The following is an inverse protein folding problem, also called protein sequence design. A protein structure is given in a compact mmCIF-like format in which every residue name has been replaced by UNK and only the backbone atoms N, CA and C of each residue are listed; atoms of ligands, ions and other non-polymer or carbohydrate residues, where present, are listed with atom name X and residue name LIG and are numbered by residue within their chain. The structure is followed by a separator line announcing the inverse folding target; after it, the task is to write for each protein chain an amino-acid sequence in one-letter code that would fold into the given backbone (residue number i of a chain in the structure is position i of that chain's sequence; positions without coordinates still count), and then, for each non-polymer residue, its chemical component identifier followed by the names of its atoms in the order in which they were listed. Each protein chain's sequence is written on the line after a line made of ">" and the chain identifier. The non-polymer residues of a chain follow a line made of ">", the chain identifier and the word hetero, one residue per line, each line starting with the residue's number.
data_IF_579231140561
#
_entry.id   IF_579231140561
#
_cell.length_a   1.000
_cell.length_b   1.000
_cell.length_c   1.000
_cell.angle_alpha   90.00
_cell.angle_beta   90.00
_cell.angle_gamma   90.00
#
_symmetry.space_group_name_H-M   'P 1'
#
loop_
_entity.id
_entity.type
_entity.pdbx_description
1 polymer ?
#
# COMPACT_ATOMS: atom_id res chain seq x y z
N UNK A 1 -20.58 32.74 -5.79
CA UNK A 1 -20.92 32.65 -4.70
C UNK A 1 -20.61 32.97 -3.52
N UNK A 2 -20.79 34.05 -2.86
CA UNK A 2 -19.87 34.41 -1.49
C UNK A 2 -20.21 33.49 -0.78
N UNK A 3 -19.80 32.31 -0.03
CA UNK A 3 -20.28 31.79 1.09
C UNK A 3 -20.67 32.36 2.15
N UNK A 4 -21.88 32.60 2.97
CA UNK A 4 -22.19 33.12 4.02
C UNK A 4 -21.05 32.92 5.16
N UNK A 5 -20.98 33.54 5.89
CA UNK A 5 -20.05 33.67 6.95
C UNK A 5 -20.40 32.89 8.15
N UNK A 6 -18.97 31.84 7.75
CA UNK A 6 -19.24 30.40 9.11
C UNK A 6 -19.85 31.03 10.48
N UNK A 7 -21.04 30.88 10.80
CA UNK A 7 -20.80 31.73 12.69
C UNK A 7 -20.49 30.46 13.35
N UNK A 8 -20.05 30.18 14.50
CA UNK A 8 -19.69 28.60 14.82
C UNK A 8 -21.08 29.21 16.21
N UNK A 9 -21.50 30.05 16.56
CA UNK A 9 -22.51 30.53 17.68
C UNK A 9 -24.10 30.35 16.83
N UNK A 10 -24.58 29.80 16.07
CA UNK A 10 -25.22 29.32 14.99
C UNK A 10 -25.37 27.96 14.77
N UNK A 11 -26.55 27.49 15.41
CA UNK A 11 -26.61 25.92 15.33
C UNK A 11 -26.89 25.75 14.16
N UNK A 12 -27.91 26.31 12.98
CA UNK A 12 -27.82 26.26 11.77
C UNK A 12 -27.26 26.05 10.76
N UNK A 13 -25.97 26.86 10.93
CA UNK A 13 -24.26 26.47 10.16
C UNK A 13 -24.00 25.70 10.81
N UNK A 14 -23.89 24.73 11.86
CA UNK A 14 -23.28 23.29 11.92
C UNK A 14 -24.26 22.05 11.23
N UNK A 15 -25.32 21.73 11.25
CA UNK A 15 -26.55 21.29 10.13
C UNK A 15 -25.92 21.45 9.04
N UNK A 16 -25.85 22.73 8.15
CA UNK A 16 -25.86 22.97 6.92
C UNK A 16 -24.10 22.28 6.54
N UNK A 17 -23.45 21.73 7.75
CA UNK A 17 -22.26 21.52 7.27
C UNK A 17 -22.64 19.69 7.94
N UNK A 18 -23.37 19.11 7.95
CA UNK A 18 -23.55 17.90 8.30
C UNK A 18 -23.55 17.42 9.54
N UNK A 19 -23.88 18.60 10.79
CA UNK A 19 -24.11 17.81 12.00
C UNK A 19 -24.93 17.83 12.83
N UNK A 20 -25.37 16.89 13.07
CA UNK A 20 -26.94 16.29 14.02
C UNK A 20 -26.93 17.37 15.01
N UNK A 21 -28.87 17.95 14.72
CA UNK A 21 -29.49 18.78 15.39
C UNK A 21 -28.46 19.06 16.89
N UNK A 22 -28.70 18.21 17.31
CA UNK A 22 -28.07 17.60 19.05
C UNK A 22 -27.45 18.61 19.35
N UNK A 23 -25.95 17.44 18.55
CA UNK A 23 -24.71 18.19 18.75
C UNK A 23 -24.49 19.50 17.78
N UNK A 24 -25.43 20.16 17.18
CA UNK A 24 -24.92 21.73 16.78
C UNK A 24 -25.97 22.76 17.62
N UNK A 25 -26.75 21.83 18.69
CA UNK A 25 -27.10 23.00 19.29
C UNK A 25 -26.25 23.07 20.53
N UNK A 26 -25.76 22.22 20.68
CA UNK A 26 -24.28 22.38 22.29
C UNK A 26 -23.29 23.04 21.61
N UNK A 27 -23.10 23.17 20.58
CA UNK A 27 -21.99 23.59 19.79
C UNK A 27 -21.84 25.13 19.76
N UNK A 28 -23.03 25.43 19.30
CA UNK A 28 -23.44 26.60 19.20
C UNK A 28 -23.56 27.52 20.47
N UNK A 29 -24.15 27.02 21.43
CA UNK A 29 -24.18 27.40 22.26
C UNK A 29 -22.91 27.11 23.73
N UNK A 30 -21.91 26.54 23.38
CA UNK A 30 -20.58 26.44 23.89
C UNK A 30 -19.66 27.99 23.04
N UNK A 31 -20.06 28.21 21.31
CA UNK A 31 -19.50 29.68 20.96
C UNK A 31 -20.05 30.72 21.49
N UNK A 32 -21.66 30.67 22.29
CA UNK A 32 -22.31 32.04 22.33
C UNK A 32 -21.60 32.18 24.08
N UNK A 33 -21.59 31.03 24.84
CA UNK A 33 -21.00 31.27 26.02
C UNK A 33 -19.80 31.86 26.33
N UNK A 34 -19.07 31.10 25.03
CA UNK A 34 -17.30 30.80 25.15
C UNK A 34 -17.02 31.95 24.00
N UNK A 35 -17.19 32.86 23.75
CA UNK A 35 -16.58 33.52 22.34
C UNK A 35 -15.20 33.67 22.20
N UNK A 36 -14.85 33.82 21.04
CA UNK A 36 -14.01 34.80 20.84
C UNK A 36 -13.51 36.13 21.63
N UNK A 37 -12.56 36.41 22.14
CA UNK A 37 -12.00 37.95 22.58
C UNK A 37 -11.22 38.44 21.66
N UNK A 38 -11.67 39.78 21.16
CA UNK A 38 -10.55 40.67 20.09
C UNK A 38 -8.93 40.40 20.28
N UNK A 39 -8.43 40.88 19.32
CA UNK A 39 -6.93 40.52 19.52
C UNK A 39 -6.16 41.57 20.21
N UNK A 40 -6.81 42.67 20.84
CA UNK A 40 -6.50 43.69 21.97
C UNK A 40 -6.48 43.12 23.23
N UNK A 41 -7.24 41.91 23.12
CA UNK A 41 -7.88 41.24 24.51
C UNK A 41 -6.29 40.84 24.78
N UNK A 42 -5.83 40.63 26.25
CA UNK A 42 -4.84 40.33 26.91
C UNK A 42 -4.56 38.60 26.55
N UNK A 43 -3.46 38.46 26.27
CA UNK A 43 -3.03 37.06 26.06
C UNK A 43 -3.49 35.96 27.11
N UNK A 44 -3.26 35.86 28.15
CA UNK A 44 -3.63 35.28 29.11
C UNK A 44 -5.58 34.61 29.36
N UNK A 45 -6.01 36.15 29.34
CA UNK A 45 -7.36 35.57 28.93
C UNK A 45 -8.18 35.28 27.93
N UNK A 46 -7.37 35.46 26.49
CA UNK A 46 -7.74 34.50 25.42
C UNK A 46 -7.47 33.20 25.71
N UNK A 47 -6.31 32.92 26.21
CA UNK A 47 -6.15 31.55 26.28
C UNK A 47 -7.12 30.89 27.72
N UNK A 48 -7.26 31.30 28.21
CA UNK A 48 -8.16 30.97 29.33
C UNK A 48 -9.91 30.96 29.06
N UNK A 49 -10.53 31.65 27.84
CA UNK A 49 -11.14 31.51 26.96
C UNK A 49 -11.44 30.78 26.35
N UNK A 50 -10.43 30.29 25.49
CA UNK A 50 -9.99 29.05 24.62
C UNK A 50 -10.09 27.71 25.63
N UNK A 51 -9.68 27.82 26.40
CA UNK A 51 -9.39 26.51 27.66
C UNK A 51 -11.17 26.46 27.80
N UNK A 52 -11.51 27.44 28.71
CA UNK A 52 -13.01 27.28 28.91
C UNK A 52 -14.46 26.54 28.02
N UNK A 53 -13.84 26.92 26.73
CA UNK A 53 -14.95 26.43 25.37
C UNK A 53 -14.33 25.15 25.24
N UNK A 54 -13.40 24.38 25.16
CA UNK A 54 -12.56 23.24 25.14
C UNK A 54 -13.41 22.27 26.28
N UNK A 55 -13.15 23.00 27.41
CA UNK A 55 -13.91 21.90 28.86
C UNK A 55 -15.63 21.91 28.01
N UNK A 56 -16.08 22.95 27.47
CA UNK A 56 -17.60 22.63 27.56
C UNK A 56 -17.53 21.80 26.42
N UNK A 57 -16.83 22.14 25.51
CA UNK A 57 -17.13 21.10 24.30
C UNK A 57 -16.80 19.59 24.55
N UNK A 58 -15.77 19.25 25.49
CA UNK A 58 -15.34 18.00 25.38
C UNK A 58 -16.28 16.81 25.46
N UNK A 59 -17.55 17.03 26.56
CA UNK A 59 -17.92 15.96 26.55
C UNK A 59 -19.07 15.47 25.37
N UNK A 60 -19.05 16.67 24.22
CA UNK A 60 -19.89 16.50 23.10
C UNK A 60 -19.19 15.69 22.05
N UNK A 61 -17.67 16.06 21.94
CA UNK A 61 -16.39 15.75 21.62
C UNK A 61 -16.27 14.22 21.91
N UNK A 62 -16.40 13.79 22.90
CA UNK A 62 -16.17 12.46 23.97
C UNK A 62 -17.57 11.79 23.02
N UNK A 63 -18.85 12.14 23.14
CA UNK A 63 -20.00 11.51 22.97
C UNK A 63 -19.66 11.65 20.87
N UNK A 64 -19.36 12.06 20.22
CA UNK A 64 -19.03 11.84 18.74
C UNK A 64 -17.57 10.82 19.02
N UNK A 65 -16.62 10.81 19.62
CA UNK A 65 -15.59 10.23 19.11
C UNK A 65 -16.50 8.85 19.38
N UNK A 66 -16.96 8.32 20.64
CA UNK A 66 -17.67 7.08 21.10
C UNK A 66 -18.48 6.60 19.41
N UNK A 67 -19.57 7.49 19.46
CA UNK A 67 -20.70 6.76 18.08
C UNK A 67 -19.82 6.97 17.07
N UNK A 68 -18.68 7.17 16.43
CA UNK A 68 -17.93 7.02 15.67
C UNK A 68 -17.23 5.73 15.68
N UNK A 69 -16.96 5.18 16.87
CA UNK A 69 -15.92 3.94 17.17
C UNK A 69 -16.99 3.24 17.29
N UNK A 70 -18.21 3.16 17.45
CA UNK A 70 -19.27 2.02 17.54
C UNK A 70 -19.93 1.67 16.22
N UNK A 71 -19.55 3.14 15.36
CA UNK A 71 -19.81 2.62 13.79
C UNK A 71 -19.14 2.08 13.40
N UNK A 72 -17.50 2.42 13.49
CA UNK A 72 -16.69 1.84 12.97
C UNK A 72 -16.73 0.29 13.28
N UNK A 73 -16.79 -0.06 14.93
CA UNK A 73 -17.01 -1.86 14.89
C UNK A 73 -18.01 -2.60 14.41
N UNK A 74 -19.42 -1.53 14.74
CA UNK A 74 -20.08 -2.36 13.80
C UNK A 74 -20.01 -2.68 11.98
N UNK A 75 -19.69 -1.82 11.75
CA UNK A 75 -19.28 -2.04 9.99
C UNK A 75 -18.64 -3.22 10.07
N UNK A 76 -17.37 -3.08 10.83
CA UNK A 76 -15.94 -3.75 10.72
C UNK A 76 -16.78 -5.93 11.32
N UNK A 77 -17.60 -6.04 11.94
CA UNK A 77 -17.74 -6.95 12.12
C UNK A 77 -19.11 -7.28 11.22
N UNK A 78 -19.91 -6.14 10.32
CA UNK A 78 -21.08 -6.60 9.63
C UNK A 78 -20.08 -7.17 7.94
N UNK A 79 -18.92 -6.39 7.79
CA UNK A 79 -18.14 -7.14 6.48
C UNK A 79 -17.58 -8.61 6.81
N UNK A 80 -16.84 -8.52 8.41
CA UNK A 80 -16.86 -10.06 8.50
C UNK A 80 -17.49 -10.92 8.56
N UNK A 81 -18.84 -11.00 9.35
CA UNK A 81 -19.92 -11.92 8.99
C UNK A 81 -20.21 -11.65 7.58
N UNK A 82 -20.48 -10.91 6.56
CA UNK A 82 -20.94 -10.95 5.42
C UNK A 82 -20.09 -11.58 4.21
N UNK A 83 -18.14 -11.76 4.55
CA UNK A 83 -17.54 -12.55 4.33
C UNK A 83 -17.62 -14.15 4.56
N UNK A 84 -17.78 -14.23 6.23
CA UNK A 84 -17.85 -15.65 6.24
C UNK A 84 -19.17 -16.21 6.03
N UNK A 85 -20.50 -15.48 5.92
CA UNK A 85 -21.62 -16.25 5.13
C UNK A 85 -21.79 -16.82 3.55
N UNK A 86 -20.40 -15.42 2.95
CA UNK A 86 -20.56 -15.79 1.48
C UNK A 86 -19.55 -16.95 1.18
N UNK A 87 -18.82 -17.74 2.59
CA UNK A 87 -18.33 -18.49 2.08
C UNK A 87 -16.32 -18.16 1.63
N UNK A 88 -16.52 -16.88 1.81
CA UNK A 88 -14.85 -16.20 1.71
C UNK A 88 -13.90 -16.24 3.03
N UNK A 89 -14.57 -16.56 4.08
CA UNK A 89 -14.04 -16.16 5.24
C UNK A 89 -13.56 -17.52 5.27
N UNK A 90 -12.10 -17.08 6.68
CA UNK A 90 -10.93 -17.76 6.87
C UNK A 90 -11.18 -18.29 8.31
N UNK A 91 -10.29 -19.29 8.74
CA UNK A 91 -10.38 -19.56 10.21
C UNK A 91 -10.04 -18.44 11.49
N UNK A 92 -9.65 -17.50 10.81
CA UNK A 92 -9.16 -16.20 11.96
C UNK A 92 -10.07 -15.40 11.79
N UNK A 93 -11.59 -15.37 10.19
CA UNK A 93 -12.40 -14.83 10.87
C UNK A 93 -13.36 -15.28 11.03
N UNK A 94 -13.78 -16.09 11.45
CA UNK A 94 -14.58 -17.30 12.52
C UNK A 94 -14.02 -17.16 13.72
N UNK A 95 -12.72 -17.20 14.26
CA UNK A 95 -12.35 -16.52 15.79
C UNK A 95 -12.36 -14.95 15.77
N UNK A 96 -12.44 -13.95 14.82
CA UNK A 96 -13.11 -12.88 14.94
C UNK A 96 -14.70 -12.81 15.60
N UNK A 97 -14.87 -13.61 14.59
CA UNK A 97 -16.74 -13.53 15.42
C UNK A 97 -16.92 -14.44 16.53
N UNK A 98 -16.05 -15.33 16.94
CA UNK A 98 -16.03 -15.67 18.64
C UNK A 98 -15.82 -14.90 19.24
N UNK A 99 -15.00 -14.04 19.54
CA UNK A 99 -14.15 -13.15 19.90
C UNK A 99 -15.22 -12.33 20.40
N UNK A 100 -16.44 -11.71 19.13
CA UNK A 100 -17.05 -10.87 19.72
C UNK A 100 -18.21 -11.57 20.14
N UNK A 101 -18.78 -12.53 20.43
CA UNK A 101 -19.35 -13.40 21.43
C UNK A 101 -18.89 -13.23 22.61
N UNK A 102 -17.68 -13.21 23.18
CA UNK A 102 -16.77 -13.28 24.09
C UNK A 102 -16.55 -12.08 24.66
N UNK A 103 -16.29 -10.71 23.93
CA UNK A 103 -15.84 -9.25 24.16
C UNK A 103 -16.98 -8.24 24.31
N UNK A 104 -17.98 -9.23 23.58
CA UNK A 104 -19.10 -7.57 22.86
C UNK A 104 -18.26 -6.87 21.27
N UNK A 105 -19.57 -6.30 20.91
CA UNK A 105 -18.83 -5.34 20.17
C UNK A 105 -17.37 -4.38 20.24
N UNK A 106 -16.19 -5.34 21.14
CA UNK A 106 -15.58 -4.32 21.04
C UNK A 106 -14.21 -5.28 20.02
N UNK A 107 -14.46 -5.16 18.86
CA UNK A 107 -13.88 -4.87 17.23
C UNK A 107 -12.25 -5.23 17.83
N UNK A 108 -11.56 -4.57 18.85
CA UNK A 108 -10.35 -4.80 18.76
C UNK A 108 -9.72 -5.50 19.94
N UNK A 109 -10.25 -6.00 20.59
CA UNK A 109 -10.43 -6.89 21.69
C UNK A 109 -10.71 -8.45 20.93
N UNK A 110 -11.40 -8.61 19.77
CA UNK A 110 -11.93 -9.71 19.20
C UNK A 110 -11.03 -10.06 17.98
N UNK A 111 -10.41 -8.86 17.54
CA UNK A 111 -9.36 -9.46 16.86
C UNK A 111 -7.84 -9.39 17.80
N UNK A 112 -7.83 -8.98 18.80
CA UNK A 112 -7.17 -9.43 19.75
C UNK A 112 -6.89 -10.78 20.06
N UNK A 113 -8.18 -11.47 20.64
CA UNK A 113 -8.30 -12.88 20.50
C UNK A 113 -8.16 -13.82 19.48
N UNK A 114 -8.69 -13.13 18.40
CA UNK A 114 -8.57 -13.96 16.86
C UNK A 114 -6.84 -14.27 16.79
N UNK A 115 -6.29 -13.04 17.12
CA UNK A 115 -4.56 -13.36 16.88
C UNK A 115 -4.08 -14.01 17.92
N UNK A 116 -5.01 -14.42 18.93
CA UNK A 116 -4.10 -15.34 19.73
C UNK A 116 -4.69 -17.09 19.38
N UNK A 117 -5.34 -17.07 19.40
CA UNK A 117 -6.29 -18.25 18.98
C UNK A 117 -5.39 -18.89 17.40
N UNK A 118 -5.30 -17.56 16.52
CA UNK A 118 -4.57 -18.12 15.36
C UNK A 118 -2.93 -18.51 15.21
N UNK A 119 -2.55 -18.15 16.81
CA UNK A 119 -1.02 -17.95 16.85
C UNK A 119 -0.57 -19.51 17.34
N UNK A 120 -1.81 -19.91 18.67
CA UNK A 120 -2.06 -20.97 19.02
C UNK A 120 -2.02 -22.18 17.80
N UNK A 121 -2.73 -22.13 16.85
CA UNK A 121 -3.32 -23.02 15.94
C UNK A 121 -2.54 -23.23 14.60
N UNK A 122 -1.70 -22.36 14.50
CA UNK A 122 -0.37 -22.52 13.56
C UNK A 122 0.86 -23.10 14.11
N UNK A 123 0.81 -23.18 15.39
CA UNK A 123 2.31 -23.40 16.08
C UNK A 123 2.94 -22.75 16.26
N UNK A 124 2.81 -21.26 16.63
CA UNK A 124 3.47 -19.97 16.88
C UNK A 124 3.76 -19.99 18.18
N UNK A 125 5.01 -19.32 18.32
CA UNK A 125 5.03 -18.62 19.45
C UNK A 125 4.44 -17.78 20.12
N UNK A 126 3.86 -17.64 21.43
CA UNK A 126 2.95 -16.67 21.88
C UNK A 126 3.84 -15.16 21.74
N UNK A 127 2.45 -14.31 22.22
CA UNK A 127 3.43 -12.55 22.00
C UNK A 127 3.62 -12.63 23.74
N UNK A 128 5.10 -11.88 23.34
CA UNK A 128 5.67 -11.92 24.78
C UNK A 128 5.20 -10.54 25.97
N UNK A 129 4.80 -10.79 26.78
CA UNK A 129 3.99 -9.54 27.98
C UNK A 129 4.93 -8.58 27.93
N UNK A 130 4.69 -7.59 27.80
CA UNK A 130 5.44 -6.19 28.52
C UNK A 130 4.96 -5.90 29.71
N UNK A 131 6.21 -5.18 30.16
CA UNK A 131 6.07 -5.08 31.71
C UNK A 131 5.32 -4.57 31.91
N UNK A 132 4.06 -4.51 32.76
CA UNK A 132 3.02 -3.76 33.37
C UNK A 132 1.93 -4.45 33.23
N UNK A 133 0.98 -3.75 34.21
CA UNK A 133 -0.22 -3.98 33.97
C UNK A 133 -1.38 -4.87 33.29
N UNK A 134 -1.71 -6.04 32.98
CA UNK A 134 -2.30 -6.44 31.81
C UNK A 134 -3.75 -5.49 31.25
N UNK A 135 -3.48 -5.74 29.94
CA UNK A 135 -4.14 -4.24 29.05
C UNK A 135 -5.39 -5.48 28.87
N UNK A 136 -6.79 -4.57 28.58
CA UNK A 136 -7.92 -5.65 27.95
C UNK A 136 -7.02 -6.00 27.03
N UNK A 137 -6.40 -5.55 25.65
CA UNK A 137 -6.17 -6.17 24.75
C UNK A 137 -5.44 -7.47 24.64
N UNK A 138 -4.57 -7.49 25.81
CA UNK A 138 -3.73 -8.59 26.03
C UNK A 138 -4.24 -9.63 26.74
N UNK A 139 -5.27 -9.34 27.67
CA UNK A 139 -6.34 -10.71 28.20
C UNK A 139 -7.05 -11.09 27.21
N UNK A 140 -7.78 -10.49 26.43
CA UNK A 140 -8.72 -10.88 24.98
C UNK A 140 -7.11 -12.39 24.09
N UNK A 141 -5.98 -11.41 24.04
CA UNK A 141 -4.85 -12.23 23.28
C UNK A 141 -4.60 -13.72 23.92
N UNK A 142 -4.41 -13.61 25.03
CA UNK A 142 -4.28 -15.18 26.32
C UNK A 142 -5.53 -15.17 25.93
N UNK A 143 -6.64 -15.26 26.35
CA UNK A 143 -7.38 -15.79 26.21
C UNK A 143 -7.64 -16.68 24.69
N UNK A 144 -7.46 -16.00 23.93
CA UNK A 144 -7.58 -16.76 22.50
C UNK A 144 -6.80 -17.32 22.06
N UNK A 145 -5.29 -17.71 22.76
CA UNK A 145 -4.21 -18.10 22.81
C UNK A 145 -4.63 -19.79 23.36
N UNK A 146 -4.88 -19.45 24.79
CA UNK A 146 -5.54 -20.61 25.30
C UNK A 146 -6.68 -21.66 24.90
N UNK A 147 -7.60 -20.66 24.20
CA UNK A 147 -8.78 -21.73 23.57
C UNK A 147 -8.26 -21.71 22.38
N UNK A 148 -6.99 -21.50 21.35
CA UNK A 148 -7.13 -22.12 20.74
C UNK A 148 -5.82 -23.75 20.59
N UNK A 149 -5.82 -23.64 22.02
CA UNK A 149 -5.17 -24.86 22.75
C UNK A 149 -3.47 -24.83 23.11
N UNK A 150 -3.50 -23.45 23.11
CA UNK A 150 -1.84 -23.10 23.71
C UNK A 150 -1.61 -22.77 25.12
N UNK A 151 -0.54 -23.89 25.70
CA UNK A 151 -0.26 -23.07 27.05
C UNK A 151 0.69 -22.42 26.94
N UNK A 152 0.48 -21.17 27.74
CA UNK A 152 2.29 -20.43 27.99
C UNK A 152 3.03 -20.98 29.10
N UNK A 153 2.60 -21.63 29.84
CA UNK A 153 3.57 -22.43 30.73
C UNK A 153 4.55 -23.67 30.18
N UNK A 154 3.92 -24.59 29.97
CA UNK A 154 4.31 -25.07 29.15
C UNK A 154 5.73 -25.03 27.85
N UNK A 155 7.06 -25.12 28.45
CA UNK A 155 8.19 -25.17 27.38
C UNK A 155 8.39 -25.48 26.10
N UNK A 156 7.58 -26.78 25.96
CA UNK A 156 7.71 -27.46 24.62
C UNK A 156 6.18 -27.37 24.12
N UNK A 157 5.12 -26.39 24.84
CA UNK A 157 3.81 -26.65 23.88
C UNK A 157 4.33 -25.85 22.53
N UNK A 158 5.39 -25.16 22.17
CA UNK A 158 5.40 -23.98 20.68
C UNK A 158 5.51 -25.23 20.14
N UNK A 159 6.71 -26.01 20.11
CA UNK A 159 7.50 -27.24 19.87
C UNK A 159 6.63 -28.56 19.28
N UNK A 160 5.42 -28.74 20.55
CA UNK A 160 4.40 -29.37 20.21
C UNK A 160 3.03 -29.36 19.14
N UNK A 161 2.92 -27.72 19.37
CA UNK A 161 1.83 -27.19 18.11
C UNK A 161 2.65 -26.97 16.73
N UNK A 162 3.55 -26.58 16.63
CA UNK A 162 4.56 -26.27 15.40
C UNK A 162 4.90 -27.60 14.42
N UNK A 163 4.78 -28.93 15.29
CA UNK A 163 4.72 -30.41 15.14
C UNK A 163 3.58 -30.47 14.21
N UNK A 164 2.20 -30.39 15.22
CA UNK A 164 1.12 -30.77 14.85
C UNK A 164 0.51 -30.06 13.33
N UNK A 165 0.86 -28.74 13.68
CA UNK A 165 0.51 -27.91 12.63
C UNK A 165 1.19 -27.70 11.40
N UNK A 166 2.24 -28.81 11.18
CA UNK A 166 3.45 -28.95 9.98
C UNK A 166 2.31 -29.80 8.96
N UNK A 167 2.17 -29.54 7.64
CA UNK A 167 1.06 -29.67 7.00
C UNK A 167 1.96 -31.70 6.45
N UNK A 168 0.58 -32.24 6.79
CA UNK A 168 1.12 -33.53 6.53
C UNK A 168 1.32 -33.56 4.85
N UNK A 169 2.84 -34.30 5.10
CA UNK A 169 3.10 -34.80 3.14
C UNK A 169 2.06 -34.91 2.21
N UNK A 170 1.34 -35.91 2.73
CA UNK A 170 -0.10 -36.34 2.27
C UNK A 170 -1.28 -35.45 1.85
N UNK A 171 -1.31 -34.08 2.31
CA UNK A 171 -1.68 -33.04 2.12
C UNK A 171 -1.83 -32.67 0.59
N UNK A 172 -3.45 -33.18 -0.08
CA UNK A 172 -3.06 -32.88 -1.56
C UNK A 172 -3.29 -31.01 -1.71
N UNK A 173 -2.58 -30.60 -2.69
CA UNK A 173 -2.61 -29.01 -2.89
C UNK A 173 -3.73 -28.97 -2.93
N UNK A 174 -4.59 -27.84 -1.96
CA UNK A 174 -6.06 -27.45 -2.81
C UNK A 174 -5.97 -26.68 -4.15
N UNK A 175 -6.90 -27.80 -5.05
CA UNK A 175 -6.57 -27.43 -6.24
C UNK A 175 -6.37 -25.74 -6.36
N UNK A 176 -5.40 -25.72 -7.18
CA UNK A 176 -4.76 -24.20 -8.05
C UNK A 176 -5.74 -24.23 -8.97
N UNK A 177 -6.69 -23.65 -8.99
CA UNK A 177 -7.34 -22.43 -10.15
C UNK A 177 -5.79 -22.57 -10.73
N UNK A 178 -5.98 -23.10 -12.94
CA UNK A 178 -4.99 -22.61 -12.91
C UNK A 178 -4.33 -21.48 -13.62
N UNK A 179 -5.31 -20.57 -13.26
CA UNK A 179 -5.07 -18.84 -13.31
C UNK A 179 -5.70 -18.36 -12.26
N UNK A 180 -5.21 -17.44 -10.80
CA UNK A 180 -5.88 -17.13 -9.86
C UNK A 180 -6.04 -15.90 -10.44
N UNK A 181 -7.22 -15.91 -9.59
CA UNK A 181 -8.12 -14.37 -10.56
C UNK A 181 -7.30 -12.79 -9.74
N UNK A 182 -7.50 -11.93 -10.86
CA UNK A 182 -7.50 -10.64 -10.42
C UNK A 182 -7.25 -10.14 -8.83
N UNK A 183 -8.68 -10.34 -8.54
CA UNK A 183 -9.17 -10.11 -7.09
C UNK A 183 -8.33 -10.44 -5.89
N UNK A 184 -7.58 -11.51 -6.15
CA UNK A 184 -6.88 -12.22 -5.04
C UNK A 184 -5.14 -12.31 -5.37
N UNK A 185 -4.41 -11.21 -6.64
CA UNK A 185 -3.53 -11.15 -6.42
C UNK A 185 -2.35 -10.43 -5.37
N UNK A 186 -1.33 -10.66 -5.52
CA UNK A 186 -0.53 -9.69 -4.30
C UNK A 186 -0.54 -8.05 -4.75
N UNK A 187 -0.14 -7.39 -3.50
CA UNK A 187 0.25 -6.06 -3.90
C UNK A 187 1.31 -5.64 -4.64
N UNK A 188 1.72 -4.88 -5.34
CA UNK A 188 3.01 -4.55 -5.60
C UNK A 188 4.36 -4.50 -4.36
N UNK A 189 5.03 -5.27 -4.45
CA UNK A 189 6.08 -4.70 -3.98
C UNK A 189 7.67 -4.61 -5.06
N UNK A 190 8.59 -4.22 -4.11
CA UNK A 190 10.09 -4.04 -4.74
C UNK A 190 10.76 -5.82 -5.00
N UNK A 191 10.18 -6.90 -4.75
CA UNK A 191 10.90 -7.73 -4.88
C UNK A 191 10.88 -8.32 -6.17
N UNK A 192 10.00 -8.38 -7.00
CA UNK A 192 10.10 -8.84 -8.81
C UNK A 192 11.16 -8.25 -9.14
N UNK A 193 11.76 -8.72 -10.30
CA UNK A 193 12.32 -8.61 -11.28
C UNK A 193 11.77 -7.17 -11.97
N UNK A 194 12.37 -6.17 -12.24
CA UNK A 194 12.71 -5.22 -13.24
C UNK A 194 12.07 -5.94 -14.78
N UNK A 195 11.14 -5.17 -15.70
CA UNK A 195 10.52 -5.61 -16.84
C UNK A 195 10.58 -4.71 -18.07
N UNK A 196 10.57 -4.92 -18.83
CA UNK A 196 10.73 -4.34 -20.55
C UNK A 196 9.23 -3.22 -20.07
N UNK A 197 8.99 -1.96 -20.61
CA UNK A 197 7.87 -1.52 -20.94
C UNK A 197 7.42 -1.80 -22.03
N UNK A 198 7.67 -2.30 -23.20
CA UNK A 198 7.09 -3.34 -23.97
C UNK A 198 6.71 -4.52 -23.31
N UNK A 199 6.73 -5.19 -22.56
CA UNK A 199 6.51 -6.77 -22.21
C UNK A 199 5.90 -6.41 -20.64
N UNK A 200 5.24 -4.83 -20.27
CA UNK A 200 3.93 -4.62 -19.45
C UNK A 200 2.57 -4.38 -19.68
N UNK A 201 1.80 -5.14 -18.74
CA UNK A 201 0.19 -4.57 -18.98
C UNK A 201 -0.39 -3.74 -17.75
N UNK A 202 -0.91 -3.07 -18.43
CA UNK A 202 -1.45 -1.96 -16.85
C UNK A 202 -2.93 -1.71 -17.06
N UNK A 203 -3.68 -2.66 -16.08
CA UNK A 203 -5.37 -2.32 -16.32
C UNK A 203 -5.63 -1.37 -15.33
N UNK A 204 -6.59 -0.46 -15.70
CA UNK A 204 -7.10 0.53 -14.88
C UNK A 204 -8.67 0.33 -15.02
N UNK A 205 -9.01 0.78 -13.55
CA UNK A 205 -10.57 0.88 -13.70
C UNK A 205 -10.88 2.86 -14.22
N UNK A 206 -11.49 2.83 -15.03
CA UNK A 206 -12.07 4.07 -15.78
C UNK A 206 -12.40 5.04 -14.60
N UNK A 207 -12.82 5.09 -13.11
CA UNK A 207 -12.79 5.75 -12.38
C UNK A 207 -10.84 5.93 -11.62
N UNK A 208 -9.88 4.76 -11.20
CA UNK A 208 -9.07 5.07 -11.17
C UNK A 208 -7.91 6.03 -12.08
N UNK A 209 -8.54 5.96 -13.60
CA UNK A 209 -7.94 6.73 -15.03
C UNK A 209 -8.64 8.01 -14.83
N UNK A 210 -9.24 8.33 -14.26
CA UNK A 210 -10.22 9.48 -13.71
C UNK A 210 -10.84 10.20 -14.96
N UNK A 211 -11.17 8.90 -15.39
CA UNK A 211 -12.73 9.15 -16.90
C UNK A 211 -13.90 10.05 -16.36
N UNK A 212 -14.31 9.64 -15.37
CA UNK A 212 -16.02 10.39 -14.25
C UNK A 212 -16.15 11.33 -13.89
N UNK A 213 -14.36 12.21 -13.43
CA UNK A 213 -14.54 13.01 -12.68
C UNK A 213 -15.36 13.59 -11.51
N UNK A 214 -15.79 14.42 -11.46
CA UNK A 214 -17.05 15.08 -10.67
C UNK A 214 -19.07 14.70 -11.43
N UNK A 215 -18.51 13.95 -12.34
CA UNK A 215 -19.89 13.44 -13.23
C UNK A 215 -20.10 12.22 -12.31
N UNK A 216 -19.34 11.35 -12.13
CA UNK A 216 -19.24 10.61 -11.12
C UNK A 216 -20.47 10.28 -9.60
N UNK A 217 -22.03 10.08 -10.17
CA UNK A 217 -22.78 9.90 -9.03
C UNK A 217 -22.65 8.58 -8.36
N UNK A 218 -22.52 8.34 -7.08
CA UNK A 218 -21.51 9.31 -6.50
C UNK A 218 -20.11 9.51 -6.46
N UNK A 219 -19.06 11.19 -6.25
CA UNK A 219 -18.09 11.19 -6.36
C UNK A 219 -17.17 9.98 -6.31
N UNK A 220 -16.38 9.79 -7.14
CA UNK A 220 -15.36 8.56 -7.01
C UNK A 220 -13.98 8.98 -6.19
N UNK A 221 -13.64 8.46 -4.94
CA UNK A 221 -12.56 8.55 -3.73
C UNK A 221 -11.43 7.18 -4.69
N UNK A 222 -11.39 7.29 -5.96
CA UNK A 222 -10.43 6.44 -6.74
C UNK A 222 -9.25 7.54 -6.58
N UNK A 223 -8.44 6.86 -6.64
CA UNK A 223 -6.73 7.24 -6.78
C UNK A 223 -7.03 7.52 -8.34
N UNK A 224 -6.69 8.76 -8.73
CA UNK A 224 -6.10 9.22 -9.95
C UNK A 224 -4.84 8.64 -10.11
N UNK A 225 -4.31 7.72 -11.07
CA UNK A 225 -3.04 7.02 -11.23
C UNK A 225 -2.55 7.78 -12.90
N UNK A 226 -3.55 8.26 -14.05
CA UNK A 226 -3.29 8.76 -15.23
C UNK A 226 -1.63 9.87 -14.98
N UNK A 227 -1.75 10.61 -14.07
CA UNK A 227 -1.03 11.68 -13.84
C UNK A 227 -0.04 10.98 -13.44
N UNK A 228 0.14 10.63 -12.46
CA UNK A 228 1.30 9.40 -12.24
C UNK A 228 2.05 8.62 -13.38
N UNK A 229 1.81 8.27 -14.20
CA UNK A 229 1.59 7.54 -15.05
C UNK A 229 2.90 8.43 -16.26
N UNK A 230 1.69 9.72 -16.50
CA UNK A 230 2.58 10.24 -17.85
C UNK A 230 3.50 11.29 -16.83
N UNK A 231 4.14 11.45 -15.97
CA UNK A 231 5.05 11.67 -15.07
C UNK A 231 6.36 10.42 -15.51
N UNK A 232 5.92 9.64 -15.74
CA UNK A 232 7.08 8.91 -15.89
C UNK A 232 7.57 8.30 -16.55
N UNK A 233 9.01 7.99 -16.89
CA UNK A 233 9.47 7.98 -18.21
C UNK A 233 9.35 6.58 -18.97
N UNK A 234 9.72 6.61 -19.91
CA UNK A 234 9.36 5.05 -20.64
C UNK A 234 7.53 4.31 -20.73
N UNK A 235 6.55 4.94 -20.18
CA UNK A 235 5.42 4.61 -20.40
C UNK A 235 4.75 4.61 -22.05
N UNK A 236 5.33 5.51 -23.00
CA UNK A 236 4.96 5.03 -24.47
C UNK A 236 5.01 3.24 -24.92
N UNK A 237 5.53 2.64 -24.41
CA UNK A 237 5.76 1.27 -25.09
C UNK A 237 4.76 0.40 -24.31
N UNK A 238 3.97 1.33 -23.10
CA UNK A 238 3.16 0.23 -22.06
C UNK A 238 1.91 -0.07 -22.57
N UNK A 239 1.33 -1.29 -22.72
CA UNK A 239 0.08 -1.30 -22.79
C UNK A 239 -0.93 -1.30 -21.36
N UNK A 240 -1.19 -0.37 -22.17
CA UNK A 240 -2.42 0.40 -20.84
C UNK A 240 -4.05 0.18 -21.39
N UNK A 241 -4.77 -0.98 -20.66
CA UNK A 241 -5.90 -1.00 -21.17
C UNK A 241 -6.99 -0.72 -19.62
N UNK A 242 -7.98 0.09 -20.35
CA UNK A 242 -8.87 1.00 -19.52
C UNK A 242 -10.54 -0.33 -19.05
N UNK A 243 -10.78 -0.41 -18.28
CA UNK A 243 -12.15 -0.93 -17.77
C UNK A 243 -13.20 -0.19 -17.40
N UNK A 244 -14.24 -0.10 -17.95
CA UNK A 244 -15.34 0.89 -18.31
C UNK A 244 -16.57 -0.32 -17.96
N UNK A 245 -18.28 0.06 -18.13
CA UNK A 245 -19.20 -0.44 -18.40
C UNK A 245 -19.29 -0.90 -19.46
N UNK A 246 -18.70 0.13 -20.82
CA UNK A 246 -18.97 -0.56 -22.14
C UNK A 246 -17.72 -1.97 -22.35
N UNK A 247 -16.90 -2.39 -21.20
CA UNK A 247 -15.82 -3.07 -20.95
C UNK A 247 -14.73 -2.98 -21.69
N UNK A 248 -14.00 -3.31 -22.24
CA UNK A 248 -12.15 -3.55 -22.46
C UNK A 248 -11.75 -2.25 -23.69
N UNK A 249 -11.22 -1.24 -23.12
CA UNK A 249 -10.49 -0.10 -24.33
C UNK A 249 -9.06 -0.07 -24.09
N UNK A 250 -8.33 0.24 -25.29
CA UNK A 250 -6.87 0.75 -25.36
C UNK A 250 -6.93 1.99 -24.61
N UNK A 251 -6.03 2.35 -23.52
CA UNK A 251 -5.82 3.93 -23.60
C UNK A 251 -5.55 4.61 -25.20
N UNK A 252 -6.31 5.57 -25.59
CA UNK A 252 -5.90 6.29 -26.49
C UNK A 252 -6.94 6.18 -27.63
N UNK A 253 -7.68 5.17 -27.37
CA UNK A 253 -9.02 4.80 -28.72
C UNK A 253 -10.05 6.01 -27.91
N UNK A 254 -10.96 5.77 -28.84
CA UNK A 254 -12.37 7.23 -28.94
C UNK A 254 -12.46 6.86 -27.06
N UNK A 255 -12.28 8.19 -26.29
CA UNK A 255 -13.19 8.11 -25.27
C UNK A 255 -14.62 8.14 -25.08
N UNK A 256 -14.90 8.69 -26.44
CA UNK A 256 -16.72 9.45 -26.36
C UNK A 256 -17.60 7.73 -26.01
N UNK A 257 -17.16 6.37 -26.35
CA UNK A 257 -17.93 5.26 -25.93
C UNK A 257 -18.02 4.74 -24.47
N UNK A 258 -16.94 5.31 -23.61
CA UNK A 258 -16.45 4.95 -22.00
C UNK A 258 -17.62 5.71 -21.46
N UNK A 259 -18.35 4.48 -20.92
CA UNK A 259 -19.33 4.54 -19.59
C UNK A 259 -19.23 4.37 -18.19
N UNK A 260 -19.84 4.52 -17.17
CA UNK A 260 -19.58 4.32 -16.05
C UNK A 260 -20.27 2.85 -15.74
N UNK A 261 -19.68 2.29 -15.02
CA UNK A 261 -20.04 0.17 -14.42
C UNK A 261 -21.32 0.66 -13.51
N UNK A 262 -22.30 0.53 -14.14
CA UNK A 262 -23.23 0.29 -12.35
C UNK A 262 -23.30 -0.85 -11.60
N UNK A 263 -23.79 -1.52 -11.24
CA UNK A 263 -23.44 -2.34 -10.07
C UNK A 263 -24.52 -3.33 -10.63
N UNK A 264 -25.52 -3.62 -11.14
CA UNK A 264 -26.71 -4.53 -11.18
C UNK A 264 -26.27 -5.52 -12.80
N UNK A 265 -25.51 -4.63 -13.53
CA UNK A 265 -25.54 -5.61 -15.22
C UNK A 265 -23.87 -5.70 -15.33
N UNK A 266 -23.23 -6.24 -14.54
CA UNK A 266 -21.50 -6.65 -15.18
C UNK A 266 -22.02 -7.92 -16.83
N UNK A 267 -21.18 -7.04 -17.67
CA UNK A 267 -21.34 -7.37 -19.03
C UNK A 267 -20.52 -9.01 -19.09
N UNK A 268 -21.37 -9.87 -18.84
CA UNK A 268 -20.96 -11.68 -18.89
C UNK A 268 -20.91 -11.87 -20.31
N UNK A 269 -21.17 -11.02 -21.54
CA UNK A 269 -20.96 -11.02 -23.29
C UNK A 269 -19.80 -12.07 -23.14
N UNK A 270 -19.73 -12.95 -24.12
CA UNK A 270 -18.83 -13.29 -24.49
C UNK A 270 -18.08 -12.38 -25.54
N UNK A 271 -18.27 -11.22 -26.05
CA UNK A 271 -17.72 -10.44 -26.89
C UNK A 271 -16.69 -9.08 -25.70
N UNK A 272 -17.37 -9.41 -24.69
CA UNK A 272 -16.41 -8.43 -23.86
C UNK A 272 -15.19 -8.51 -23.64
N UNK A 273 -14.89 -10.34 -23.51
CA UNK A 273 -13.66 -11.03 -23.23
C UNK A 273 -12.91 -11.12 -24.49
N UNK A 274 -13.85 -11.57 -25.72
CA UNK A 274 -13.18 -11.72 -27.30
C UNK A 274 -12.20 -10.44 -27.54
N UNK A 275 -13.10 -8.86 -27.25
CA UNK A 275 -12.62 -7.60 -26.87
C UNK A 275 -11.67 -7.47 -26.11
N UNK A 276 -10.92 -7.72 -24.87
CA UNK A 276 -9.96 -8.00 -23.90
C UNK A 276 -8.99 -9.01 -25.11
N UNK A 277 -9.42 -10.63 -25.31
CA UNK A 277 -8.00 -10.87 -25.76
C UNK A 277 -7.64 -10.37 -26.87
N UNK A 278 -8.43 -9.88 -27.95
CA UNK A 278 -8.02 -9.09 -28.89
C UNK A 278 -7.18 -8.11 -28.96
N UNK A 279 -7.42 -7.20 -27.42
CA UNK A 279 -6.30 -5.91 -26.87
C UNK A 279 -5.18 -6.78 -26.56
N UNK A 280 -5.04 -8.27 -26.46
CA UNK A 280 -3.73 -8.77 -25.93
C UNK A 280 -2.87 -9.63 -27.10
N UNK A 281 -3.71 -9.79 -28.06
CA UNK A 281 -3.48 -10.75 -29.33
C UNK A 281 -1.95 -10.06 -29.27
N UNK A 282 -1.19 -10.94 -29.44
CA UNK A 282 0.09 -10.76 -30.42
C UNK A 282 1.02 -10.40 -29.85
N UNK A 283 0.85 -10.45 -28.34
CA UNK A 283 1.67 -9.53 -27.52
C UNK A 283 2.16 -10.58 -26.03
N UNK A 284 3.74 -10.75 -25.52
CA UNK A 284 4.09 -11.03 -24.91
C UNK A 284 3.93 -10.31 -23.39
N UNK A 285 3.58 -11.24 -21.89
CA UNK A 285 3.94 -9.96 -20.96
C UNK A 285 4.54 -10.87 -19.80
N UNK A 286 5.23 -10.32 -19.06
CA UNK A 286 6.08 -10.48 -17.63
C UNK A 286 5.59 -9.82 -16.61
N UNK A 287 4.89 -8.78 -16.66
CA UNK A 287 4.64 -8.15 -15.35
C UNK A 287 2.81 -7.61 -16.41
N UNK A 288 1.72 -7.48 -15.12
CA UNK A 288 1.14 -7.01 -14.70
C UNK A 288 0.69 -6.32 -14.09
N UNK A 289 -0.03 -5.08 -13.72
CA UNK A 289 -0.80 -4.37 -12.77
C UNK A 289 -2.18 -4.53 -12.96
N UNK A 290 -3.11 -4.58 -12.02
CA UNK A 290 -4.34 -4.59 -11.95
C UNK A 290 -4.72 -3.06 -10.87
N UNK A 291 -5.15 -2.08 -11.44
CA UNK A 291 -5.68 -0.89 -10.93
C UNK A 291 -7.29 -0.67 -10.80
N UNK A 292 -7.66 -1.54 -10.49
CA UNK A 292 -9.23 -1.47 -10.48
C UNK A 292 -9.47 -1.83 -9.23
N UNK A 293 -11.30 -1.28 -8.62
CA UNK A 293 -11.52 -1.59 -7.08
C UNK A 293 -13.48 -2.04 -7.87
N UNK A 294 -13.72 -2.35 -6.84
CA UNK A 294 -15.20 -2.61 -6.91
C UNK A 294 -15.84 -3.42 -8.09
N UNK A 295 -16.56 -2.99 -8.73
CA UNK A 295 -17.47 -3.72 -9.49
C UNK A 295 -16.29 -3.67 -10.92
N UNK A 296 -15.54 -2.47 -11.34
CA UNK A 296 -14.68 -2.73 -12.43
C UNK A 296 -13.77 -4.04 -11.95
N UNK A 297 -13.21 -3.92 -10.46
CA UNK A 297 -12.70 -5.54 -10.46
C UNK A 297 -12.95 -6.43 -10.50
N UNK A 298 -14.33 -6.65 -10.22
CA UNK A 298 -15.65 -8.32 -10.38
C UNK A 298 -15.53 -8.40 -11.88
N UNK A 299 -15.60 -7.26 -12.86
CA UNK A 299 -15.86 -7.39 -14.35
C UNK A 299 -14.61 -7.57 -14.65
N UNK A 300 -13.10 -7.39 -14.65
CA UNK A 300 -12.17 -8.18 -14.84
C UNK A 300 -11.72 -9.68 -14.12
N UNK A 301 -12.33 -9.93 -13.27
CA UNK A 301 -12.21 -11.19 -12.14
C UNK A 301 -13.18 -12.70 -13.60
N UNK A 302 -14.46 -11.54 -13.90
CA UNK A 302 -15.40 -12.92 -14.63
C UNK A 302 -14.72 -13.25 -16.03
N UNK A 303 -14.08 -12.05 -16.66
CA UNK A 303 -12.95 -12.18 -17.91
C UNK A 303 -11.53 -12.63 -17.56
N UNK A 304 -11.38 -13.02 -16.10
CA UNK A 304 -9.56 -13.34 -16.04
C UNK A 304 -9.25 -14.23 -17.29
N UNK A 305 -9.87 -15.26 -17.67
CA UNK A 305 -9.71 -16.21 -19.23
C UNK A 305 -8.85 -15.90 -19.45
N UNK A 306 -9.30 -14.47 -19.96
CA UNK A 306 -8.54 -14.22 -21.16
C UNK A 306 -7.15 -13.04 -21.33
N UNK A 307 -7.06 -13.04 -19.82
CA UNK A 307 -5.72 -12.55 -19.21
C UNK A 307 -4.70 -13.40 -19.41
N UNK A 308 -3.20 -13.19 -19.80
CA UNK A 308 -1.90 -13.30 -19.69
C UNK A 308 -1.77 -14.01 -18.54
N UNK A 309 -0.82 -15.31 -18.46
CA UNK A 309 -0.39 -15.99 -16.84
C UNK A 309 0.81 -15.26 -17.77
N UNK A 310 1.25 -14.42 -16.24
CA UNK A 310 2.23 -13.39 -16.48
C UNK A 310 3.23 -13.66 -15.36
N UNK A 311 4.87 -13.65 -14.98
CA UNK A 311 5.57 -14.21 -14.01
C UNK A 311 5.39 -13.12 -13.38
N UNK A 312 4.97 -12.16 -13.08
CA UNK A 312 4.55 -11.13 -12.62
C UNK A 312 3.11 -10.77 -11.99
N UNK A 313 1.90 -11.01 -11.08
CA UNK A 313 0.81 -10.63 -11.75
C UNK A 313 0.38 -9.71 -9.97
N UNK A 314 0.24 -8.26 -10.44
CA UNK A 314 -0.33 -7.63 -8.80
C UNK A 314 -1.06 -6.99 -8.85
N UNK A 315 -1.89 -6.20 -7.67
CA UNK A 315 -3.06 -5.60 -7.96
C UNK A 315 -2.75 -4.57 -7.14
N UNK A 316 -3.57 -2.80 -7.11
CA UNK A 316 -3.23 -1.92 -6.04
C UNK A 316 -4.39 -2.53 -5.09
N UNK A 317 -4.42 -1.71 -3.62
CA UNK A 317 -5.08 -2.13 -2.55
C UNK A 317 -6.25 -1.01 -2.13
N UNK A 318 -7.79 -0.94 -1.35
CA UNK A 318 -8.44 -0.68 -1.61
C UNK A 318 -8.23 0.80 -1.31
N UNK A 319 -7.33 1.69 -0.23
CA UNK A 319 -7.14 2.94 -0.27
C UNK A 319 -6.60 3.50 -1.21
N UNK A 320 -6.99 4.79 -1.01
CA UNK A 320 -6.59 5.91 -2.22
C UNK A 320 -5.05 5.88 -2.03
N UNK A 321 -4.34 6.13 -0.37
CA UNK A 321 -2.87 6.43 -0.61
C UNK A 321 -2.19 5.04 -0.62
N UNK A 322 -2.43 3.46 -0.75
CA UNK A 322 -2.07 2.57 -0.82
C UNK A 322 -2.07 2.49 -2.41
N UNK A 323 -2.99 2.74 -2.78
CA UNK A 323 -3.25 2.27 -4.19
C UNK A 323 -2.22 3.45 -5.10
N UNK A 324 -1.57 4.76 -4.63
CA UNK A 324 -0.72 5.68 -4.91
C UNK A 324 0.73 5.18 -5.06
N UNK A 325 1.02 4.52 -3.36
CA UNK A 325 2.02 4.04 -3.33
C UNK A 325 2.58 2.80 -4.31
N UNK A 326 1.49 1.95 -4.11
CA UNK A 326 1.85 0.25 -4.62
C UNK A 326 2.06 0.75 -6.73
N UNK A 327 1.03 1.62 -6.88
CA UNK A 327 1.27 2.17 -8.22
C UNK A 327 2.50 2.80 -8.65
N UNK A 328 3.19 3.37 -7.85
CA UNK A 328 4.91 3.74 -7.94
C UNK A 328 5.53 3.09 -7.83
N UNK A 329 5.85 1.98 -7.05
CA UNK A 329 6.54 0.82 -6.98
C UNK A 329 6.87 0.39 -8.14
N UNK A 330 5.10 -0.03 -8.44
CA UNK A 330 5.39 -0.92 -9.45
C UNK A 330 5.96 -0.31 -10.76
N UNK A 331 5.49 1.09 -10.93
CA UNK A 331 6.39 1.69 -12.06
C UNK A 331 7.42 2.37 -11.92
N UNK A 332 8.35 2.16 -10.49
CA UNK A 332 9.83 2.17 -10.46
C UNK A 332 10.63 1.07 -11.08
N UNK A 333 9.66 -0.20 -10.96
CA UNK A 333 10.05 -1.44 -11.66
C UNK A 333 10.14 -0.95 -13.25
N UNK A 334 10.05 -0.73 -14.09
CA UNK A 334 10.02 -0.22 -15.39
C UNK A 334 11.21 -0.30 -16.08
N UNK A 335 11.84 -1.10 -17.01
CA UNK A 335 13.09 -1.20 -18.07
C UNK A 335 12.88 -0.37 -19.38
N UNK A 336 13.91 0.43 -19.79
CA UNK A 336 14.24 0.97 -21.01
C UNK A 336 14.83 -0.58 -21.71
N UNK A 337 14.70 0.19 -23.09
CA UNK A 337 15.20 -0.79 -24.15
C UNK A 337 17.07 -0.01 -23.81
N UNK A 338 17.80 -1.81 -23.07
CA UNK A 338 19.22 -1.19 -23.10
C UNK A 338 19.82 -0.45 -22.30
N UNK A 339 18.80 -0.77 -20.91
CA UNK A 339 18.93 -0.84 -19.21
C UNK A 339 19.19 -2.05 -18.65
N UNK A 340 19.69 -1.98 -17.87
CA UNK A 340 20.21 -3.32 -17.05
C UNK A 340 19.92 -2.48 -15.31
N UNK A 341 19.06 -3.13 -14.86
CA UNK A 341 18.78 -2.68 -13.43
C UNK A 341 18.45 -4.10 -12.12
N UNK A 342 19.33 -3.93 -10.96
CA UNK A 342 19.24 -4.81 -9.87
C UNK A 342 17.80 -5.04 -9.64
N UNK A 343 17.99 -6.25 -9.50
CA UNK A 343 17.20 -7.26 -8.57
C UNK A 343 16.67 -7.47 -6.83
N UNK A 344 15.24 -7.49 -6.59
CA UNK A 344 15.00 -7.80 -5.08
C UNK A 344 14.78 -6.44 -4.40
N UNK A 345 14.80 -7.25 -3.21
CA UNK A 345 14.09 -6.37 -1.88
C UNK A 345 15.10 -5.58 -1.49
N UNK A 346 15.07 -4.27 -1.13
CA UNK A 346 16.48 -3.36 -0.74
C UNK A 346 15.83 -2.95 1.19
N UNK A 347 16.84 -3.75 1.67
CA UNK A 347 16.73 -3.90 3.03
C UNK A 347 17.17 -2.40 3.73
N UNK A 348 15.91 -1.15 4.05
CA UNK A 348 16.45 -0.31 4.51
C UNK A 348 16.87 -0.36 6.38
N UNK A 349 17.97 0.49 6.56
CA UNK A 349 18.33 0.44 8.16
C UNK A 349 18.49 1.98 8.55
N UNK A 350 18.90 2.39 9.79
CA UNK A 350 19.09 3.95 10.12
C UNK A 350 20.61 3.12 11.03
N UNK A 351 21.40 3.67 10.26
CA UNK A 351 23.15 3.54 11.11
C UNK A 351 23.23 4.64 11.67
N UNK A 352 24.02 4.73 12.83
CA UNK A 352 24.85 5.64 13.70
C UNK A 352 25.10 6.80 12.87
N UNK A 353 24.90 6.74 11.41
CA UNK A 353 25.55 8.12 10.46
C UNK A 353 24.29 8.27 9.40
N UNK A 354 22.87 7.97 9.60
CA UNK A 354 21.98 7.99 8.92
C UNK A 354 21.31 6.72 8.22
N UNK A 355 20.41 7.27 6.90
CA UNK A 355 19.72 6.30 6.49
C UNK A 355 20.46 5.14 5.52
N UNK A 356 20.57 4.30 5.64
CA UNK A 356 21.31 3.12 4.85
C UNK A 356 20.08 2.49 3.86
N UNK A 357 20.54 1.68 2.55
CA UNK A 357 20.12 1.06 1.87
C UNK A 357 20.70 -0.33 1.24
N UNK A 358 20.19 -1.28 1.78
CA UNK A 358 21.44 -2.42 1.23
C UNK A 358 20.84 -2.90 -0.18
N UNK A 359 21.30 -3.85 -1.54
CA UNK A 359 20.40 -4.91 -2.37
C UNK A 359 21.56 -4.99 -2.84
N UNK A 360 21.39 -6.43 -2.99
CA UNK A 360 22.59 -7.59 -2.75
C UNK A 360 23.67 -7.13 -1.91
N UNK A 361 24.96 -7.00 -2.58
CA UNK A 361 26.47 -6.57 -2.39
C UNK A 361 26.94 -5.14 -1.67
N UNK A 362 25.78 -4.10 -2.52
CA UNK A 362 25.95 -3.14 -2.50
C UNK A 362 25.08 -2.07 -1.19
N UNK A 363 26.04 -1.16 -0.87
CA UNK A 363 25.40 -0.50 0.32
C UNK A 363 24.82 0.73 -0.42
N UNK A 364 23.72 1.76 -0.03
CA UNK A 364 23.75 2.95 -0.42
C UNK A 364 23.96 3.80 1.42
N UNK A 365 24.34 4.80 1.12
CA UNK A 365 24.73 5.74 2.93
C UNK A 365 24.08 7.02 2.33
N UNK A 366 23.76 7.68 3.53
CA UNK A 366 23.34 9.13 3.12
C UNK A 366 24.91 9.51 4.16
N UNK A 367 25.58 10.13 3.72
CA UNK A 367 26.85 11.09 3.68
C UNK A 367 27.07 12.06 4.34
N UNK A 368 25.93 13.07 4.36
CA UNK A 368 26.11 14.32 5.00
C UNK A 368 25.32 15.59 4.17
N UNK A 369 25.34 16.65 4.72
CA UNK A 369 25.36 17.88 3.72
C UNK A 369 26.90 18.29 3.55
N UNK A 370 26.71 18.52 2.21
CA UNK A 370 27.89 19.43 1.75
C UNK A 370 27.61 21.06 1.23
N UNK A 371 28.25 21.25 2.52
CA UNK A 371 28.56 23.52 1.62
C UNK A 371 28.43 23.58 0.72
N UNK A 372 27.60 24.54 0.18
CA UNK A 372 26.87 24.64 -0.93
C UNK A 372 26.74 24.10 -2.43
N UNK A 373 26.70 22.58 -1.81
CA UNK A 373 26.42 21.15 -2.95
C UNK A 373 25.25 20.41 -2.80
N UNK A 374 25.16 20.35 -1.21
CA UNK A 374 23.12 19.83 -1.28
C UNK A 374 23.83 18.40 -0.36
N UNK A 375 22.90 17.35 -0.62
CA UNK A 375 22.90 16.23 0.28
C UNK A 375 23.90 14.84 -0.24
N UNK A 376 25.12 14.78 0.29
CA UNK A 376 25.75 13.35 -0.64
C UNK A 376 25.40 11.99 0.15
N UNK A 377 24.85 11.36 -1.33
CA UNK A 377 24.80 9.78 -1.20
C UNK A 377 26.53 9.01 -1.83
N UNK A 378 26.33 8.06 -1.07
CA UNK A 378 27.50 6.77 -1.70
C UNK A 378 27.26 5.66 -1.89
N UNK A 379 27.89 5.09 -2.35
CA UNK A 379 27.49 3.49 -2.64
C UNK A 379 28.70 2.85 -2.44
N UNK A 380 28.70 2.10 -1.60
CA UNK A 380 29.79 1.04 -1.11
C UNK A 380 29.94 -0.41 -1.30
N UNK A 381 30.83 -1.05 -1.84
CA UNK A 381 30.73 -2.37 -1.88
C UNK A 381 30.44 -2.73 -0.42
N UNK A 382 31.12 -4.42 -0.51
CA UNK A 382 30.59 -5.48 1.52
C UNK A 382 31.71 -4.98 1.99
N UNK A 383 33.22 -4.32 1.31
CA UNK A 383 34.76 -3.90 2.08
C UNK A 383 34.21 -2.57 3.00
N UNK A 384 33.35 -2.13 2.37
CA UNK A 384 33.08 -0.67 2.93
C UNK A 384 34.00 0.98 2.01
N UNK A 385 34.22 0.26 1.06
CA UNK A 385 34.92 0.72 -0.51
C UNK A 385 33.82 1.41 -0.78
N UNK A 386 34.41 2.67 -1.45
CA UNK A 386 33.46 3.02 -2.79
C UNK A 386 33.43 2.14 -4.08
N UNK A 387 31.94 1.87 -3.97
CA UNK A 387 31.89 1.26 -5.50
C UNK A 387 32.24 1.88 -7.21
N UNK A 388 33.70 2.00 -7.08
CA UNK A 388 34.21 2.10 -8.68
C UNK A 388 34.43 0.99 -9.28
N UNK A 389 34.68 1.26 -10.61
CA UNK A 389 34.92 0.03 -11.56
C UNK A 389 33.83 -0.37 -12.27
N UNK A 390 32.18 0.45 -11.77
CA UNK A 390 31.06 -0.35 -12.24
C UNK A 390 30.70 0.39 -13.56
N UNK A 391 30.38 -0.20 -14.48
CA UNK A 391 29.43 0.33 -15.47
C UNK A 391 28.27 -0.31 -15.82
N UNK A 392 27.16 1.02 -17.12
CA UNK A 392 26.21 0.54 -17.05
C UNK A 392 25.99 -0.49 -18.57
N UNK A 393 24.53 -1.10 -18.57
CA UNK A 393 24.45 -2.09 -19.90
C UNK A 393 24.75 -1.44 -20.75
N UNK A 394 25.18 -0.01 -21.40
CA UNK A 394 25.67 0.60 -22.25
C UNK A 394 27.08 1.29 -22.08
N UNK A 395 27.89 0.51 -21.22
CA UNK A 395 29.10 1.10 -21.00
C UNK A 395 29.34 2.29 -20.45
N UNK A 396 28.42 3.02 -19.73
CA UNK A 396 28.32 4.59 -18.76
C UNK A 396 29.31 3.90 -17.88
N UNK A 397 30.49 5.04 -17.46
CA UNK A 397 31.15 4.69 -16.03
C UNK A 397 29.96 5.20 -14.86
N UNK A 398 29.44 4.02 -13.85
CA UNK A 398 28.39 4.55 -12.70
C UNK A 398 29.28 5.52 -11.39
N UNK A 399 29.44 6.60 -11.53
CA UNK A 399 30.43 7.20 -10.29
C UNK A 399 29.22 6.90 -9.24
N UNK A 400 30.18 6.28 -7.99
CA UNK A 400 29.62 5.93 -6.76
C UNK A 400 29.16 6.93 -5.51
N UNK A 401 29.28 8.01 -6.38
CA UNK A 401 28.67 9.66 -5.32
C UNK A 401 27.67 10.17 -6.48
N UNK A 402 26.65 10.67 -5.15
CA UNK A 402 25.89 11.70 -6.31
C UNK A 402 25.45 12.61 -5.10
N UNK A 403 25.09 13.76 -5.59
CA UNK A 403 24.75 14.78 -4.60
C UNK A 403 23.31 15.37 -4.73
N UNK A 404 22.65 15.49 -3.92
CA UNK A 404 21.25 16.30 -4.21
C UNK A 404 20.95 17.45 -3.68
N UNK A 405 20.00 18.44 -4.03
CA UNK A 405 19.83 19.48 -3.23
C UNK A 405 18.49 19.26 -2.23
N UNK A 406 17.73 18.44 -2.13
CA UNK A 406 17.02 17.93 -1.37
C UNK A 406 16.73 16.89 -0.69
N UNK A 407 16.89 17.01 0.25
CA UNK A 407 16.85 15.44 1.74
C UNK A 407 15.23 15.15 1.19
N UNK A 408 14.12 15.34 0.88
CA UNK A 408 13.05 14.23 0.61
C UNK A 408 13.38 13.42 -0.79
N UNK A 409 13.86 13.53 -1.29
CA UNK A 409 14.51 12.68 -2.77
C UNK A 409 15.36 11.35 -2.24
N UNK A 410 15.97 12.14 -0.86
CA UNK A 410 17.19 10.91 -0.49
C UNK A 410 16.86 9.45 -0.56
N UNK A 411 15.86 9.05 -0.38
CA UNK A 411 15.08 7.32 -0.40
C UNK A 411 14.87 6.80 -1.91
N UNK A 412 14.52 7.84 -2.72
CA UNK A 412 14.13 7.64 -3.77
C UNK A 412 15.43 7.62 -4.67
N UNK A 413 16.34 7.97 -4.70
CA UNK A 413 17.70 8.55 -4.99
C UNK A 413 18.33 6.95 -4.77
N UNK A 414 18.50 7.09 -3.71
CA UNK A 414 19.02 5.63 -3.37
C UNK A 414 19.07 4.60 -3.65
N UNK A 415 17.73 4.05 -3.68
CA UNK A 415 17.01 3.05 -4.23
C UNK A 415 17.60 3.31 -5.81
N UNK A 416 17.49 4.38 -6.44
CA UNK A 416 17.44 4.21 -7.95
C UNK A 416 18.76 3.84 -8.21
N UNK A 417 19.86 4.21 -7.14
CA UNK A 417 21.44 4.24 -7.10
C UNK A 417 22.09 2.41 -7.06
N UNK A 418 21.10 2.05 -5.99
CA UNK A 418 21.51 0.90 -5.58
C UNK A 418 21.35 -0.16 -6.71
N UNK A 419 19.45 0.35 -7.27
CA UNK A 419 19.19 -0.55 -8.44
C UNK A 419 20.20 -0.45 -9.47
N UNK A 420 20.58 0.53 -9.96
CA UNK A 420 21.88 1.41 -11.00
C UNK A 420 22.76 0.05 -11.12
N UNK A 421 23.68 0.27 -9.17
CA UNK A 421 25.07 -0.82 -9.18
C UNK A 421 24.66 -2.06 -9.22
N UNK A 422 23.34 -2.66 -8.65
CA UNK A 422 22.97 -3.77 -8.88
C UNK A 422 22.96 -4.53 -10.05
N UNK A 423 22.45 -3.75 -11.12
CA UNK A 423 22.54 -4.25 -12.61
C UNK A 423 23.69 -3.87 -13.34
N UNK A 424 24.75 -3.14 -12.91
CA UNK A 424 25.81 -2.63 -13.63
C UNK A 424 26.90 -4.05 -13.47
N UNK A 425 27.78 -4.12 -14.85
CA UNK A 425 28.89 -4.67 -14.94
C UNK A 425 30.28 -4.39 -14.21
N UNK A 426 31.14 -4.89 -13.41
CA UNK A 426 32.61 -4.36 -12.93
C UNK A 426 33.55 -4.84 -13.96
N UNK A 427 34.34 -3.82 -14.44
CA UNK A 427 34.94 -3.81 -14.94
C UNK A 427 36.39 -4.23 -14.35
N UNK A 428 36.60 -5.25 -14.44
CA UNK A 428 38.26 -5.76 -14.10
C UNK A 428 39.19 -4.82 -14.83
N UNK A 429 39.23 -3.81 -14.90
CA UNK A 429 40.81 -2.95 -15.08
C UNK A 429 42.17 -4.28 -14.28
N UNK A 430 42.54 -4.67 -14.86
CA UNK A 430 44.01 -5.30 -14.22
C UNK A 430 44.55 -5.45 -15.68
N UNK A 431 45.45 -4.31 -16.08
CA UNK A 431 46.13 -4.32 -17.50
C UNK A 431 47.04 -5.92 -17.21
N UNK A 432 46.48 -6.86 -18.30
CA UNK A 432 47.97 -8.16 -18.61
C UNK A 432 48.74 -7.10 -18.79
N UNK A 433 49.92 -6.60 -18.59
CA UNK A 433 50.93 -6.51 -18.86
C UNK A 433 50.95 -6.93 -20.99
N UNK A 434 50.74 -6.34 -21.71
CA UNK A 434 50.78 -7.28 -22.91
C UNK A 434 52.43 -8.15 -22.95
N UNK A 435 52.37 -8.62 -23.42
CA UNK A 435 53.51 -9.80 -23.51
C UNK A 435 55.13 -9.49 -24.45
N UNK A 436 54.42 -8.38 -24.90
CA UNK A 436 55.13 -7.63 -25.55
C UNK A 436 56.14 -6.57 -24.98
N UNK A 437 55.64 -6.07 -24.40
CA UNK A 437 56.02 -4.95 -23.06
C UNK A 437 56.95 -5.88 -22.16
N UNK A 438 56.74 -6.75 -21.57
CA UNK A 438 57.80 -8.05 -21.13
C UNK A 438 58.89 -8.49 -22.15
N UNK A 439 59.20 -8.35 -24.01
CA UNK A 439 60.19 -8.70 -24.66
C UNK A 439 61.07 -7.43 -24.80
N UNK A 440 60.98 -5.75 -24.57
CA UNK A 440 61.61 -4.93 -24.50
C UNK A 440 62.19 -4.13 -23.21
N UNK A 441 62.16 -5.14 -22.26
CA UNK A 441 62.84 -4.81 -20.86
C UNK A 441 64.58 -5.63 -20.67
#
# INVERSE_FOLDING_TARGET
>A
MISEPFDPADAATWIARGRRPDHAAILADAWQRFPDLPNEADREARVARMRDRALALRPVMEAMSRANDEERQARNFGFTEGKVGRGEGDARDDAILRGRTLHGYDWDRAVRYASGWYAAHAGWEPEARRAGSPSPASLAYDQGFADGGGDRDDLFDTARRAFEAAPSPDARPAVQRARPLPSTWPKPTDEPLPARWTRRLLILGAPEAGLFGERASPPSDAALLLPALRAAAGPDELTVILVSGAGFHRLGEDMTAIIPLHGDALPADRRVGDRLRSLLAGRDFDDILVAAQGDYLRLLDLHAPALPLCRTMERTRNTVLQQRTHFRIWLERGLMAGESLGAGHIRWGKAVKGLTGKLGEFTARYAGKQPGRGHRIIVETPEGRLATGYVSARGEPLSPETIIGNRAHLRKTMAARLRAFGGATRLTATPVPDLLDLAAA
#
